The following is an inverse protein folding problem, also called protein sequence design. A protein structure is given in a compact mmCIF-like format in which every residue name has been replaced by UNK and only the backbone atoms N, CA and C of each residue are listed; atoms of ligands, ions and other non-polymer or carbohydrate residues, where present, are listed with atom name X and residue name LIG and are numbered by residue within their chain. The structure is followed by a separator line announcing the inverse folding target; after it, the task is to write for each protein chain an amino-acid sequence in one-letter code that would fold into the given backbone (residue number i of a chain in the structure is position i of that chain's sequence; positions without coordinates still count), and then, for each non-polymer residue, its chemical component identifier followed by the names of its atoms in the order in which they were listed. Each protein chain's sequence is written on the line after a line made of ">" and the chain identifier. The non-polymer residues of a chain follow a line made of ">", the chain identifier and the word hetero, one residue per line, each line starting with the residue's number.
data_IF_747951721157
#
_entry.id   IF_747951721157
#
_cell.length_a   1.000
_cell.length_b   1.000
_cell.length_c   1.000
_cell.angle_alpha   90.00
_cell.angle_beta   90.00
_cell.angle_gamma   90.00
#
_symmetry.space_group_name_H-M   'P 1'
#
loop_
_entity.id
_entity.type
_entity.pdbx_description
1 polymer ?
#
# COMPACT_ATOMS: atom_id res chain seq x y z
N UNK A 1 18.43 -11.75 -21.28
CA UNK A 1 18.67 -12.94 -21.89
C UNK A 1 20.33 -14.17 -21.05
N UNK A 2 20.84 -13.63 -20.15
CA UNK A 2 21.34 -14.21 -19.00
C UNK A 2 21.45 -15.14 -18.35
N UNK A 3 20.34 -14.99 -17.37
CA UNK A 3 20.07 -15.66 -16.54
C UNK A 3 19.57 -17.48 -17.09
N UNK A 4 19.25 -17.38 -17.89
CA UNK A 4 18.96 -19.12 -18.67
C UNK A 4 19.87 -19.59 -19.60
N UNK A 5 20.93 -19.28 -19.40
CA UNK A 5 22.09 -19.64 -20.31
C UNK A 5 23.21 -20.51 -18.97
N UNK A 6 23.08 -19.84 -17.73
CA UNK A 6 23.63 -20.05 -16.84
C UNK A 6 23.43 -21.53 -16.25
N UNK A 7 21.83 -21.81 -15.99
CA UNK A 7 21.71 -23.02 -14.73
C UNK A 7 21.77 -23.99 -16.37
N UNK A 8 21.60 -23.75 -17.60
CA UNK A 8 21.79 -24.50 -18.82
C UNK A 8 23.43 -25.14 -18.39
N UNK A 9 24.51 -24.33 -18.17
CA UNK A 9 25.98 -24.59 -18.51
C UNK A 9 26.12 -25.34 -16.71
N UNK A 10 25.27 -24.88 -15.93
CA UNK A 10 25.90 -25.85 -14.57
C UNK A 10 25.82 -27.35 -15.06
N UNK A 11 23.90 -27.60 -15.52
CA UNK A 11 23.49 -28.57 -15.45
C UNK A 11 24.78 -29.33 -16.80
N UNK A 12 25.41 -28.91 -18.00
CA UNK A 12 25.98 -29.75 -18.71
C UNK A 12 27.10 -29.79 -18.16
N UNK A 13 27.91 -28.96 -17.40
CA UNK A 13 28.81 -29.35 -16.73
C UNK A 13 28.64 -30.71 -15.53
N UNK A 14 28.06 -30.52 -14.84
CA UNK A 14 27.54 -31.55 -13.71
C UNK A 14 27.40 -33.38 -14.71
N UNK A 15 26.88 -32.82 -16.07
CA UNK A 15 26.15 -34.00 -16.79
C UNK A 15 27.65 -34.44 -17.29
N UNK A 16 28.87 -33.72 -17.74
CA UNK A 16 29.93 -33.88 -18.44
C UNK A 16 31.42 -34.59 -17.67
N UNK A 17 31.02 -34.02 -16.25
CA UNK A 17 32.22 -34.13 -15.33
C UNK A 17 31.52 -34.34 -13.75
N UNK A 18 30.90 -35.43 -13.66
CA UNK A 18 29.45 -35.54 -12.69
C UNK A 18 30.80 -35.91 -11.07
N UNK A 19 31.95 -36.44 -11.20
CA UNK A 19 33.23 -36.50 -10.33
C UNK A 19 33.28 -34.94 -9.62
N UNK A 20 33.10 -33.84 -10.67
CA UNK A 20 33.95 -32.73 -10.18
C UNK A 20 33.45 -32.15 -8.85
N UNK A 21 33.89 -31.75 -8.16
CA UNK A 21 33.65 -30.95 -6.92
C UNK A 21 32.69 -29.52 -7.00
N UNK A 22 31.51 -29.98 -6.66
CA UNK A 22 30.44 -28.54 -6.62
C UNK A 22 31.00 -27.09 -6.31
N UNK A 23 32.35 -26.70 -6.06
CA UNK A 23 33.21 -25.97 -5.87
C UNK A 23 33.78 -25.42 -7.52
N UNK A 24 34.53 -26.35 -7.53
CA UNK A 24 35.35 -25.94 -8.87
C UNK A 24 34.06 -25.91 -9.95
N UNK A 25 33.06 -26.77 -10.14
CA UNK A 25 31.59 -26.59 -11.24
C UNK A 25 31.54 -24.89 -10.91
N UNK A 26 31.29 -24.30 -9.59
CA UNK A 26 31.01 -22.76 -9.48
C UNK A 26 32.48 -21.89 -10.33
N UNK A 27 33.48 -22.44 -10.12
CA UNK A 27 34.82 -21.38 -10.51
C UNK A 27 34.68 -21.47 -11.79
N UNK A 28 34.26 -22.41 -12.45
CA UNK A 28 34.61 -22.56 -13.67
C UNK A 28 33.45 -21.57 -14.62
N UNK A 29 32.39 -21.31 -13.56
CA UNK A 29 31.68 -20.75 -14.26
C UNK A 29 31.35 -19.08 -13.95
N UNK A 30 32.31 -18.68 -12.40
CA UNK A 30 31.96 -17.30 -12.12
C UNK A 30 33.63 -16.60 -11.50
N UNK A 31 34.94 -17.81 -11.76
CA UNK A 31 36.00 -17.32 -11.12
C UNK A 31 36.13 -18.17 -9.98
N UNK A 32 37.17 -17.48 -9.59
CA UNK A 32 37.61 -18.10 -8.28
C UNK A 32 36.57 -17.27 -7.06
N UNK A 33 36.26 -18.59 -6.13
CA UNK A 33 35.29 -18.08 -5.00
C UNK A 33 35.92 -17.99 -4.10
N UNK A 34 35.61 -16.89 -3.04
CA UNK A 34 36.25 -16.79 -1.78
C UNK A 34 35.28 -17.73 -0.75
N UNK A 35 36.10 -18.83 -0.46
CA UNK A 35 35.31 -19.81 0.39
C UNK A 35 34.27 -18.94 2.26
N UNK A 36 35.02 -17.15 2.43
CA UNK A 36 34.21 -16.97 3.03
C UNK A 36 32.88 -16.02 2.87
N UNK A 37 33.24 -16.24 1.25
CA UNK A 37 32.08 -14.84 0.88
C UNK A 37 31.44 -15.25 -0.63
N UNK A 38 30.22 -16.07 -0.63
CA UNK A 38 29.64 -16.77 -1.35
C UNK A 38 28.75 -15.83 -2.58
N UNK A 39 28.92 -15.41 -3.70
CA UNK A 39 28.44 -14.68 -4.46
C UNK A 39 26.63 -15.54 -5.19
N UNK A 40 25.64 -15.50 -4.16
CA UNK A 40 24.99 -15.81 -4.88
C UNK A 40 24.18 -14.70 -5.68
N UNK A 41 24.01 -14.91 -6.84
CA UNK A 41 22.51 -14.08 -7.46
C UNK A 41 21.68 -14.88 -7.38
N UNK A 42 20.41 -14.51 -6.33
CA UNK A 42 19.41 -15.25 -5.65
C UNK A 42 18.96 -14.70 -6.49
N UNK A 43 17.44 -15.44 -7.07
CA UNK A 43 16.24 -15.21 -7.67
C UNK A 43 15.43 -14.17 -7.00
N UNK A 44 16.08 -12.93 -7.43
CA UNK A 44 15.12 -11.75 -6.95
C UNK A 44 13.37 -11.89 -8.15
N UNK A 45 12.78 -10.56 -7.40
CA UNK A 45 11.10 -10.50 -7.95
C UNK A 45 11.56 -10.50 -9.20
N UNK A 46 10.99 -11.24 -10.68
CA UNK A 46 11.14 -11.19 -11.63
C UNK A 46 10.14 -10.47 -12.56
N UNK A 47 10.22 -9.73 -13.46
CA UNK A 47 9.60 -8.62 -14.47
C UNK A 47 8.00 -9.63 -13.89
N UNK A 48 7.86 -10.62 -14.57
CA UNK A 48 6.59 -11.19 -14.12
C UNK A 48 5.77 -11.55 -12.80
N UNK A 49 6.39 -11.34 -11.62
CA UNK A 49 6.07 -11.11 -10.40
C UNK A 49 5.78 -9.91 -10.07
N UNK A 50 6.02 -8.74 -10.82
CA UNK A 50 5.19 -7.63 -10.90
C UNK A 50 4.32 -7.24 -11.62
N UNK A 51 3.67 -8.28 -11.76
CA UNK A 51 2.23 -8.34 -12.64
C UNK A 51 1.02 -7.76 -11.98
N UNK A 52 1.43 -6.33 -11.51
CA UNK A 52 0.57 -4.91 -11.35
C UNK A 52 0.57 -4.63 -12.35
N UNK A 53 -0.53 -3.42 -12.76
CA UNK A 53 -0.50 -2.08 -13.63
C UNK A 53 0.81 -1.53 -12.97
N UNK A 54 2.28 -1.29 -13.45
CA UNK A 54 3.15 -0.23 -13.00
C UNK A 54 2.86 0.76 -13.02
N UNK A 55 2.33 1.23 -12.45
CA UNK A 55 2.19 2.64 -11.87
C UNK A 55 3.78 3.28 -12.23
N UNK A 56 4.38 4.27 -13.26
CA UNK A 56 5.40 4.76 -13.09
C UNK A 56 5.62 5.50 -11.63
N UNK A 57 6.78 5.83 -10.54
CA UNK A 57 7.08 6.62 -9.97
C UNK A 57 6.01 7.96 -9.81
N UNK A 58 6.22 8.46 -11.12
CA UNK A 58 5.53 10.10 -11.40
C UNK A 58 4.11 10.01 -11.25
N UNK A 59 3.61 8.87 -11.79
CA UNK A 59 2.09 8.10 -11.57
C UNK A 59 1.61 8.23 -9.58
N UNK A 60 2.21 7.52 -9.29
CA UNK A 60 1.87 6.79 -7.88
C UNK A 60 2.17 8.51 -7.10
N UNK A 61 2.87 9.29 -7.40
CA UNK A 61 3.11 10.46 -6.63
C UNK A 61 1.96 11.61 -6.88
N UNK A 62 1.57 11.55 -7.89
CA UNK A 62 0.70 12.59 -8.74
C UNK A 62 -0.69 12.25 -7.98
N UNK A 63 -0.80 10.53 -7.93
CA UNK A 63 -1.95 9.95 -7.38
C UNK A 63 -2.39 10.12 -5.80
N UNK A 64 -1.20 10.01 -4.88
CA UNK A 64 -0.86 10.79 -3.66
C UNK A 64 -1.22 11.78 -3.43
N UNK A 65 -0.89 12.82 -3.88
CA UNK A 65 -1.21 13.92 -4.23
C UNK A 65 -2.41 14.45 -4.03
N UNK A 66 -2.96 14.03 -4.93
CA UNK A 66 -4.26 14.10 -5.48
C UNK A 66 -5.56 13.80 -4.58
N UNK A 67 -5.09 12.28 -4.00
CA UNK A 67 -6.03 11.67 -2.48
C UNK A 67 -5.79 12.64 -1.63
N UNK A 68 -4.38 13.06 -1.03
CA UNK A 68 -4.22 13.46 0.42
C UNK A 68 -4.92 15.03 0.14
N UNK A 69 -5.25 16.23 -1.16
CA UNK A 69 -5.90 17.42 -1.26
C UNK A 69 -7.14 16.55 -0.96
N UNK A 70 -7.81 15.93 -1.78
CA UNK A 70 -9.75 15.32 -2.02
C UNK A 70 -9.82 14.92 0.09
N UNK A 71 -8.98 13.95 -0.28
CA UNK A 71 -9.18 13.51 1.82
C UNK A 71 -9.02 14.92 2.85
N UNK A 72 -8.22 16.18 2.55
CA UNK A 72 -8.08 17.09 3.10
C UNK A 72 -9.51 17.91 2.92
N UNK A 73 -9.94 18.14 1.83
CA UNK A 73 -11.38 18.95 1.45
C UNK A 73 -12.83 18.21 2.22
N UNK A 74 -12.48 16.75 2.03
CA UNK A 74 -13.64 16.29 2.42
C UNK A 74 -13.60 16.40 4.09
N UNK A 75 -12.61 16.58 5.02
CA UNK A 75 -12.59 16.65 6.28
C UNK A 75 -12.96 17.85 6.46
N UNK A 76 -12.48 18.83 5.98
CA UNK A 76 -12.60 20.54 6.16
C UNK A 76 -14.12 20.25 5.92
N UNK A 77 -15.04 20.09 4.90
CA UNK A 77 -16.69 19.85 4.87
C UNK A 77 -17.10 18.81 5.70
N UNK A 78 -16.67 17.94 6.23
CA UNK A 78 -17.13 17.27 7.65
C UNK A 78 -17.23 17.86 8.96
N UNK A 79 -16.06 19.12 9.13
CA UNK A 79 -15.76 19.55 10.13
C UNK A 79 -17.03 21.08 10.05
N UNK A 80 -17.29 21.19 8.87
CA UNK A 80 -18.39 22.23 8.90
C UNK A 80 -20.25 21.89 8.88
N UNK A 81 -19.96 20.54 8.18
CA UNK A 81 -21.15 20.04 8.69
C UNK A 81 -21.53 19.84 10.17
N UNK A 82 -20.59 19.01 10.72
CA UNK A 82 -20.42 19.25 12.72
C UNK A 82 -20.97 20.12 13.28
N UNK A 83 -20.14 21.47 12.59
CA UNK A 83 -20.84 22.83 13.39
C UNK A 83 -21.98 23.00 13.12
N UNK A 84 -22.41 22.69 11.69
CA UNK A 84 -23.74 23.63 11.21
C UNK A 84 -25.08 22.78 11.91
N UNK A 85 -24.52 21.24 12.23
CA UNK A 85 -25.76 20.61 12.98
C UNK A 85 -25.51 20.63 14.36
N UNK A 86 -24.29 21.21 14.79
CA UNK A 86 -24.23 21.47 16.45
C UNK A 86 -25.13 22.62 16.98
N UNK A 87 -25.00 24.07 15.47
CA UNK A 87 -26.20 24.80 15.78
C UNK A 87 -27.25 24.53 15.57
N UNK A 88 -27.83 24.08 14.72
CA UNK A 88 -29.45 23.51 14.48
C UNK A 88 -30.09 22.46 15.42
N UNK A 89 -29.37 21.82 16.33
CA UNK A 89 -29.25 21.06 17.40
C UNK A 89 -29.41 21.95 18.49
N UNK A 90 -29.08 23.12 18.77
CA UNK A 90 -29.18 24.10 19.61
C UNK A 90 -30.45 24.93 19.53
N UNK A 91 -30.53 25.34 18.09
CA UNK A 91 -31.87 26.22 17.67
C UNK A 91 -33.22 25.43 17.93
N UNK A 92 -33.47 23.93 18.16
CA UNK A 92 -34.51 22.72 17.81
C UNK A 92 -34.45 23.12 19.50
N UNK A 93 -33.69 22.81 20.10
CA UNK A 93 -33.56 22.60 21.93
C UNK A 93 -34.44 23.78 22.22
N UNK A 94 -33.81 25.37 21.86
CA UNK A 94 -34.72 26.41 22.09
C UNK A 94 -35.91 26.45 21.75
N UNK A 95 -36.04 26.30 20.47
CA UNK A 95 -37.70 26.43 19.98
C UNK A 95 -38.22 25.25 21.30
N UNK A 96 -38.30 24.16 21.28
CA UNK A 96 -39.06 23.33 22.03
C UNK A 96 -38.87 23.62 23.60
N UNK A 97 -37.97 24.46 24.23
CA UNK A 97 -38.26 24.38 25.12
C UNK A 97 -39.04 25.83 25.59
N UNK A 98 -39.61 26.69 24.43
CA UNK A 98 -40.54 27.96 24.72
C UNK A 98 -42.18 27.58 24.22
N UNK A 99 -42.30 26.42 24.81
CA UNK A 99 -43.88 25.63 24.61
C UNK A 99 -44.29 25.59 26.54
N UNK A 100 -44.73 27.04 26.07
CA UNK A 100 -45.58 26.87 27.98
C UNK A 100 -46.89 25.86 27.75
N UNK A 101 -47.02 24.92 28.73
CA UNK A 101 -48.45 24.36 28.84
C UNK A 101 -49.80 25.27 28.38
N UNK A 102 -50.68 25.19 27.87
CA UNK A 102 -51.74 26.05 27.92
C UNK A 102 -52.20 26.04 29.45
N UNK A 103 -52.00 27.24 29.94
CA UNK A 103 -52.55 27.68 31.23
C UNK A 103 -54.22 27.40 31.60
N UNK A 104 -55.09 25.75 31.81
CA UNK A 104 -56.04 25.83 31.77
C UNK A 104 -56.82 26.94 32.90
N UNK A 105 -56.97 28.08 32.54
CA UNK A 105 -57.90 28.93 33.43
C UNK A 105 -59.22 28.27 33.12
N UNK A 106 -59.35 27.41 34.38
CA UNK A 106 -60.79 26.62 34.52
C UNK A 106 -61.56 27.74 35.19
N UNK A 107 -62.44 29.05 34.54
CA UNK A 107 -63.34 29.63 35.30
C UNK A 107 -64.81 29.14 34.89
N UNK A 108 -65.38 28.38 36.03
CA UNK A 108 -66.69 28.31 35.57
C UNK A 108 -67.40 27.88 37.11
N UNK A 109 -68.04 28.38 37.13
CA UNK A 109 -69.39 28.57 38.38
C UNK A 109 -68.69 27.78 39.82
#
# INVERSE_FOLDING_TARGET
>A
RYIYTFQAQIQELVMSEPSLPSIEIVEKCFGPQTRSHVFGYGGGVKAKDLKGVVSSKAELIFELHSTREENKSLKDRVSTLESEMKDLKQLVLAQHSNVQPPTSTVSGE
#
